data_IF_146254605821
#
_entry.id   IF_146254605821
#
_cell.length_a   1.000
_cell.length_b   1.000
_cell.length_c   1.000
_cell.angle_alpha   90.00
_cell.angle_beta   90.00
_cell.angle_gamma   90.00
#
_symmetry.space_group_name_H-M   'P 1'
#
loop_
_entity.id
_entity.type
_entity.pdbx_description
1 polymer ?
#
# COMPACT_ATOMS: atom_id res chain seq x y z
N UNK A 1 56.21 -52.33 -19.31
CA UNK A 1 55.75 -50.86 -19.34
C UNK A 1 55.07 -50.91 -19.92
N UNK A 2 53.96 -50.77 -19.26
CA UNK A 2 52.53 -50.53 -20.00
C UNK A 2 51.87 -49.15 -19.40
N UNK A 3 51.63 -48.35 -20.28
CA UNK A 3 51.16 -47.02 -20.25
C UNK A 3 50.02 -46.71 -20.10
N UNK A 4 49.19 -46.53 -19.52
CA UNK A 4 48.15 -45.69 -19.40
C UNK A 4 47.47 -45.29 -17.87
N UNK A 5 48.29 -44.11 -17.24
CA UNK A 5 47.31 -43.44 -16.29
C UNK A 5 46.22 -42.20 -16.78
N UNK A 6 45.63 -42.37 -16.21
CA UNK A 6 43.75 -41.36 -16.04
C UNK A 6 44.77 -39.81 -16.03
N UNK A 7 43.63 -39.41 -17.23
CA UNK A 7 43.63 -37.75 -17.22
C UNK A 7 42.36 -37.43 -17.42
N UNK A 8 41.88 -37.64 -16.09
CA UNK A 8 40.85 -36.56 -15.85
C UNK A 8 40.64 -35.03 -16.47
N UNK A 9 40.05 -34.90 -17.24
CA UNK A 9 39.22 -33.66 -17.98
C UNK A 9 37.88 -33.88 -19.10
N UNK A 10 36.64 -33.58 -19.02
CA UNK A 10 36.07 -32.39 -18.07
C UNK A 10 34.90 -31.92 -18.65
N UNK A 11 33.62 -31.95 -18.09
CA UNK A 11 32.23 -31.42 -17.91
C UNK A 11 31.77 -31.79 -16.91
N UNK A 12 31.45 -30.79 -15.75
CA UNK A 12 30.89 -30.81 -14.93
C UNK A 12 29.25 -30.11 -15.44
N UNK A 13 28.47 -30.91 -15.87
CA UNK A 13 27.02 -29.99 -16.63
C UNK A 13 26.42 -29.45 -15.29
N UNK A 14 26.54 -28.71 -14.43
CA UNK A 14 25.96 -27.66 -13.58
C UNK A 14 24.55 -27.43 -14.35
N UNK A 15 23.78 -28.17 -14.19
CA UNK A 15 22.65 -27.57 -14.61
C UNK A 15 22.26 -26.91 -13.42
N UNK A 16 22.26 -25.38 -13.45
CA UNK A 16 21.76 -24.28 -12.08
C UNK A 16 20.22 -23.69 -13.10
N UNK A 17 19.58 -24.16 -12.89
CA UNK A 17 18.38 -24.14 -12.86
C UNK A 17 17.88 -22.72 -12.13
N UNK A 18 18.59 -21.55 -12.27
CA UNK A 18 18.00 -20.40 -11.91
C UNK A 18 16.43 -19.87 -11.93
N UNK A 19 15.08 -20.50 -11.74
CA UNK A 19 14.11 -20.13 -11.86
C UNK A 19 13.80 -19.65 -10.66
N UNK A 20 13.96 -17.75 -10.52
CA UNK A 20 13.50 -17.49 -9.07
C UNK A 20 12.32 -17.95 -8.94
N UNK A 21 12.01 -17.94 -7.15
CA UNK A 21 11.28 -18.18 -6.65
C UNK A 21 10.04 -16.86 -7.18
N UNK A 22 9.07 -17.21 -7.78
CA UNK A 22 7.75 -16.26 -8.02
C UNK A 22 7.87 -15.40 -6.53
N UNK A 23 7.75 -13.83 -6.49
CA UNK A 23 7.49 -13.90 -5.33
C UNK A 23 6.41 -13.44 -5.17
N UNK A 24 5.73 -14.66 -4.50
CA UNK A 24 4.01 -14.70 -4.14
C UNK A 24 3.65 -13.20 -3.71
N UNK A 25 3.48 -12.38 -4.78
CA UNK A 25 2.65 -11.07 -4.48
C UNK A 25 0.96 -11.36 -3.75
N UNK A 26 1.70 -11.53 -2.32
CA UNK A 26 0.47 -11.85 -1.46
C UNK A 26 -0.68 -10.48 -2.01
N UNK A 27 -1.54 -10.52 -2.53
CA UNK A 27 -2.98 -9.86 -2.57
C UNK A 27 -2.93 -9.06 -1.42
N UNK A 28 -2.28 -7.82 -1.21
CA UNK A 28 -2.41 -7.65 0.56
C UNK A 28 -3.88 -7.00 0.52
N UNK A 29 -4.50 -7.23 1.44
CA UNK A 29 -5.94 -6.42 1.03
C UNK A 29 -5.41 -5.33 1.98
N UNK A 30 -5.90 -4.49 1.21
CA UNK A 30 -5.28 -2.88 1.73
C UNK A 30 -6.36 -2.18 2.83
N UNK A 31 -7.70 -3.03 3.42
CA UNK A 31 -8.45 -3.11 3.95
C UNK A 31 -9.71 -1.66 3.97
N UNK A 32 -9.44 -1.21 2.97
CA UNK A 32 -10.35 0.07 2.37
C UNK A 32 -10.98 -0.86 1.27
N UNK A 33 -12.31 -0.56 1.51
CA UNK A 33 -13.82 -1.12 0.36
C UNK A 33 -13.18 -0.51 -0.83
N UNK A 34 -13.19 -1.22 -2.01
CA UNK A 34 -12.95 -0.74 -3.38
C UNK A 34 -11.73 -0.39 -3.50
N UNK A 35 -10.72 -0.67 -2.83
CA UNK A 35 -8.70 -0.14 -3.22
C UNK A 35 -8.35 -1.68 -3.06
N UNK A 36 -7.47 -1.52 -4.47
CA UNK A 36 -6.71 -3.03 -4.54
C UNK A 36 -5.11 -2.45 -4.22
N UNK A 37 -4.47 -3.05 -4.18
CA UNK A 37 -2.76 -3.10 -4.83
C UNK A 37 -2.91 -3.05 -6.14
N UNK A 38 -1.86 -2.21 -6.39
CA UNK A 38 -1.51 -1.81 -7.81
C UNK A 38 -2.63 -0.87 -8.67
N UNK A 39 -3.81 -0.09 -7.75
CA UNK A 39 -4.56 0.94 -8.54
C UNK A 39 -3.84 1.95 -8.46
N UNK A 40 -4.26 2.85 -9.98
CA UNK A 40 -3.82 4.30 -9.96
C UNK A 40 -4.21 5.14 -8.99
N UNK A 41 -3.45 6.13 -8.43
CA UNK A 41 -3.60 7.13 -7.75
C UNK A 41 -4.94 7.92 -8.04
N UNK A 42 -5.19 7.73 -9.50
CA UNK A 42 -6.82 9.05 -9.61
C UNK A 42 -7.99 7.80 -9.23
N UNK A 43 -7.97 6.54 -9.60
CA UNK A 43 -8.81 5.44 -9.05
C UNK A 43 -8.70 5.34 -7.40
N UNK A 44 -7.68 5.20 -7.13
CA UNK A 44 -7.87 5.24 -5.14
C UNK A 44 -8.51 6.50 -5.01
N UNK A 45 -8.18 7.62 -5.17
CA UNK A 45 -8.88 9.09 -5.06
C UNK A 45 -9.99 9.36 -5.01
N UNK A 46 -10.50 8.43 -6.34
CA UNK A 46 -12.45 8.65 -6.80
C UNK A 46 -12.83 7.78 -5.86
N UNK A 47 -12.29 7.08 -5.28
CA UNK A 47 -12.96 5.86 -4.82
C UNK A 47 -12.95 6.47 -2.97
N UNK A 48 -11.62 6.59 -2.54
CA UNK A 48 -11.96 7.24 -0.94
C UNK A 48 -13.17 8.41 -0.33
N UNK A 49 -12.21 8.95 -1.71
CA UNK A 49 -12.86 10.53 -1.23
C UNK A 49 -14.78 10.45 -1.22
N UNK A 50 -14.90 9.48 -1.73
CA UNK A 50 -16.62 9.54 -1.88
C UNK A 50 -16.87 9.69 -0.05
N UNK A 51 -16.37 9.30 0.96
CA UNK A 51 -16.44 8.59 2.06
C UNK A 51 -15.86 8.86 3.09
N UNK A 52 -14.75 9.77 2.45
CA UNK A 52 -13.45 9.89 3.16
C UNK A 52 -13.30 11.78 3.71
N UNK A 53 -12.50 11.93 4.49
CA UNK A 53 -11.96 13.80 4.51
C UNK A 53 -10.41 13.26 3.44
N UNK A 54 -10.20 13.61 2.33
CA UNK A 54 -8.80 13.96 1.94
C UNK A 54 -8.42 15.07 2.80
N UNK A 55 -7.12 15.20 3.70
CA UNK A 55 -6.70 15.82 4.35
C UNK A 55 -5.05 16.34 4.04
N UNK A 56 -4.49 15.54 2.97
CA UNK A 56 -3.75 15.77 2.31
C UNK A 56 -3.66 15.19 1.29
N UNK A 57 -2.61 15.83 -0.21
CA UNK A 57 -2.36 14.99 -0.97
C UNK A 57 -0.84 15.38 -1.55
N UNK A 58 -0.37 14.55 -2.49
CA UNK A 58 0.69 14.69 -3.22
C UNK A 58 1.04 14.06 -4.33
N UNK A 59 0.65 14.68 -5.36
CA UNK A 59 -0.12 14.05 -6.74
C UNK A 59 1.06 13.13 -7.17
N UNK A 60 0.47 11.75 -7.23
CA UNK A 60 1.06 10.68 -8.21
C UNK A 60 1.96 10.03 -7.02
N UNK A 61 2.13 10.48 -5.89
CA UNK A 61 2.75 9.88 -4.97
C UNK A 61 2.08 9.14 -3.46
N UNK A 62 1.32 10.13 -3.50
CA UNK A 62 0.34 9.57 -1.88
C UNK A 62 -0.56 10.87 -1.42
N UNK A 63 -1.75 10.59 -0.48
CA UNK A 63 -2.24 10.92 0.48
C UNK A 63 -2.99 10.65 1.44
N UNK A 64 -3.24 11.15 2.38
CA UNK A 64 -3.76 11.00 3.58
C UNK A 64 -5.60 11.90 3.69
N UNK A 65 -6.37 10.43 4.19
CA UNK A 65 -7.67 10.44 4.22
C UNK A 65 -7.87 10.22 5.42
N UNK A 66 -9.02 10.59 5.92
CA UNK A 66 -9.33 11.08 7.37
C UNK A 66 -11.15 10.19 7.03
N UNK A 67 -11.33 9.09 7.81
CA UNK A 67 -13.24 8.29 7.69
C UNK A 67 -12.71 7.73 8.70
N UNK A 68 -14.21 7.03 8.44
CA UNK A 68 -14.15 5.51 8.90
C UNK A 68 -13.80 4.13 8.56
N UNK A 69 -12.68 3.24 9.04
CA UNK A 69 -12.32 2.32 8.68
C UNK A 69 -13.11 1.11 8.89
N UNK A 70 -13.79 0.42 7.97
CA UNK A 70 -14.49 -0.61 7.91
C UNK A 70 -13.74 -2.13 8.43
N UNK A 71 -12.62 -1.57 8.08
CA UNK A 71 -11.55 -2.75 8.80
C UNK A 71 -11.53 -2.87 10.41
N UNK A 72 -11.04 -1.62 10.90
CA UNK A 72 -11.30 -1.56 12.35
C UNK A 72 -12.01 -1.03 13.22
N UNK A 73 -13.58 -0.79 12.90
CA UNK A 73 -15.08 -0.39 12.95
C UNK A 73 -14.51 0.92 13.73
N UNK A 74 -13.67 1.99 13.57
CA UNK A 74 -13.98 2.83 14.27
C UNK A 74 -12.99 4.45 13.26
N UNK A 75 -12.56 5.43 13.36
CA UNK A 75 -11.98 6.66 12.99
C UNK A 75 -10.65 6.38 12.67
N UNK A 76 -10.26 6.25 11.71
CA UNK A 76 -8.61 6.20 11.53
C UNK A 76 -8.57 7.64 10.06
N UNK A 77 -6.96 7.14 10.25
CA UNK A 77 -6.28 8.53 9.20
C UNK A 77 -5.22 7.45 8.03
N UNK A 78 -5.79 7.25 7.33
CA UNK A 78 -5.35 6.39 6.01
C UNK A 78 -4.29 6.83 5.29
N UNK A 79 -3.33 6.05 4.79
CA UNK A 79 -2.02 6.77 4.26
C UNK A 79 -2.12 5.82 2.99
N UNK A 80 -2.22 6.43 1.88
CA UNK A 80 -2.38 5.80 0.40
C UNK A 80 -1.11 6.11 -0.28
N UNK A 81 0.02 5.17 -0.48
CA UNK A 81 1.52 5.90 -1.38
C UNK A 81 0.89 4.44 -2.36
N UNK A 82 1.93 5.11 -3.08
CA UNK A 82 2.22 4.95 -4.59
C UNK A 82 3.38 5.26 -5.28
N UNK A 83 3.72 4.18 -6.03
CA UNK A 83 5.12 4.09 -6.73
C UNK A 83 5.01 4.42 -8.29
N UNK A 84 4.74 5.40 -9.19
CA UNK A 84 4.62 5.56 -10.37
C UNK A 84 3.60 5.00 -11.17
N UNK A 85 4.37 4.16 -12.28
CA UNK A 85 3.70 3.76 -12.84
C UNK A 85 3.01 2.06 -11.92
N UNK A 86 3.35 1.74 -10.74
CA UNK A 86 3.52 0.26 -9.91
C UNK A 86 1.87 0.53 -9.65
N UNK A 87 1.15 1.82 -9.24
CA UNK A 87 0.40 1.97 -8.62
C UNK A 87 0.57 1.76 -7.27
N UNK A 88 -0.76 1.50 -6.30
CA UNK A 88 -1.05 1.99 -5.13
C UNK A 88 0.13 0.31 -4.29
N UNK A 89 1.16 0.92 -3.64
CA UNK A 89 1.82 -0.22 -3.16
C UNK A 89 1.53 -0.15 -1.43
N UNK A 90 1.60 0.86 -1.06
CA UNK A 90 0.97 0.49 0.57
C UNK A 90 -0.55 1.23 0.98
N UNK A 91 -1.04 0.94 1.69
CA UNK A 91 -1.89 1.51 2.88
C UNK A 91 -1.27 1.57 4.08
N UNK A 92 -1.72 2.38 5.18
CA UNK A 92 -1.82 2.40 6.50
C UNK A 92 -2.66 3.37 7.24
N UNK A 93 -3.03 2.91 8.45
CA UNK A 93 -4.14 3.22 9.52
C UNK A 93 -3.19 2.85 10.52
N UNK A 94 -3.74 4.93 11.59
CA UNK A 94 -3.42 5.30 12.66
C UNK A 94 -4.65 5.93 13.26
N UNK A 95 -4.74 5.38 14.85
CA UNK A 95 -5.99 6.04 15.09
C UNK A 95 -6.26 7.69 14.91
N UNK A 96 -7.67 7.83 14.67
CA UNK A 96 -7.90 9.25 14.82
C UNK A 96 -8.49 10.00 16.06
N UNK A 97 -7.96 10.42 17.34
CA UNK A 97 -8.66 9.89 18.40
C UNK A 97 -9.22 11.57 18.47
N UNK A 98 -9.01 12.59 17.00
CA UNK A 98 -9.88 13.79 17.44
C UNK A 98 -10.97 13.50 16.60
N UNK A 99 -11.14 12.20 16.09
CA UNK A 99 -12.71 11.90 15.14
C UNK A 99 -12.99 11.59 16.36
N UNK A 100 -14.74 11.32 16.04
CA UNK A 100 -15.64 10.61 16.85
C UNK A 100 -16.56 9.57 15.77
N UNK A 101 -16.96 8.40 16.30
CA UNK A 101 -17.78 7.68 14.79
C UNK A 101 -18.83 8.25 15.01
N UNK A 102 -19.61 8.80 16.01
CA UNK A 102 -20.82 9.20 16.46
C UNK A 102 -21.25 10.61 15.58
N UNK A 103 -20.12 11.04 15.21
CA UNK A 103 -19.71 12.18 14.04
C UNK A 103 -19.44 11.85 12.50
N UNK A 104 -19.76 10.41 12.41
CA UNK A 104 -18.96 9.82 11.22
C UNK A 104 -17.84 9.98 10.91
N UNK A 105 -17.24 10.20 11.93
CA UNK A 105 -15.57 10.21 11.57
C UNK A 105 -14.93 11.65 11.04
N UNK A 106 -16.32 12.90 10.71
CA UNK A 106 -15.82 13.82 10.50
C UNK A 106 -15.52 14.47 11.17
N UNK A 107 -14.18 15.70 10.81
CA UNK A 107 -14.54 16.69 11.74
C UNK A 107 -15.24 17.90 12.18
N UNK A 108 -15.95 18.51 12.96
CA UNK A 108 -17.08 19.17 13.04
C UNK A 108 -16.27 20.30 12.63
N UNK A 109 -17.02 21.07 11.49
CA UNK A 109 -16.19 22.34 10.18
C UNK A 109 -15.96 23.35 11.60
N UNK A 110 -16.36 23.52 12.46
CA UNK A 110 -16.22 24.50 13.89
C UNK A 110 -14.77 24.65 14.44
N UNK A 111 -13.61 23.73 13.97
CA UNK A 111 -12.40 23.88 14.10
C UNK A 111 -11.74 24.69 13.38
N UNK A 112 -12.34 25.18 12.05
CA UNK A 112 -11.61 26.05 11.15
C UNK A 112 -12.07 27.50 11.34
N UNK A 113 -12.66 27.74 12.15
CA UNK A 113 -13.42 29.00 12.51
C UNK A 113 -13.09 29.47 13.92
N UNK A 114 -12.15 29.72 13.98
CA UNK A 114 -11.00 30.81 15.21
C UNK A 114 -10.16 31.61 14.32
N UNK A 115 -11.01 33.11 13.78
CA UNK A 115 -10.26 33.78 13.82
C UNK A 115 -9.49 34.68 15.10
N UNK A 116 -8.61 34.61 15.23
CA UNK A 116 -7.78 35.16 16.21
C UNK A 116 -8.64 36.58 16.80
N UNK A 117 -8.67 36.80 18.13
CA UNK A 117 -9.15 38.53 18.67
C UNK A 117 -8.10 38.99 19.26
#
# INVERSE_FOLDING_TARGET
MKDLRNGLYGTALVLAAAGLGGCASSMTVTGEPGVKMGDSYAQVLAVVSRNNAVTKQVDGQGFRAEGYSAMFKDCRTKYFLFQGADGLQRVSYEPAPHLSVNQNCRQPQAALSSPAS
#
